data_IF_527707613104
#
_entry.id   IF_527707613104
#
_cell.length_a   1.000
_cell.length_b   1.000
_cell.length_c   1.000
_cell.angle_alpha   90.00
_cell.angle_beta   90.00
_cell.angle_gamma   90.00
#
_symmetry.space_group_name_H-M   'P 1'
#
loop_
_entity.id
_entity.type
_entity.pdbx_description
1 polymer ?
#
# COMPACT_ATOMS: atom_id res chain seq x y z
N UNK A 1 15.03 5.77 -0.69
CA UNK A 1 15.30 4.68 0.06
C UNK A 1 14.71 4.53 1.60
N UNK A 2 14.12 2.93 1.46
CA UNK A 2 13.09 2.54 2.67
C UNK A 2 14.52 2.24 3.97
N UNK A 3 13.86 2.12 5.13
CA UNK A 3 14.23 1.78 6.21
C UNK A 3 15.15 0.31 6.12
N UNK A 4 16.28 -0.11 6.43
CA UNK A 4 16.48 -1.71 5.97
C UNK A 4 15.66 -2.69 6.40
N UNK A 5 14.86 -2.17 7.84
CA UNK A 5 13.98 -3.21 8.42
C UNK A 5 12.52 -3.15 7.60
N UNK A 6 12.43 -2.34 6.77
CA UNK A 6 11.23 -2.73 5.68
C UNK A 6 11.79 -3.49 4.56
N UNK A 7 12.56 -3.82 4.54
CA UNK A 7 13.04 -5.19 3.64
C UNK A 7 12.33 -6.16 4.20
N UNK A 8 12.08 -6.37 5.12
CA UNK A 8 11.32 -7.68 5.88
C UNK A 8 9.81 -8.02 5.66
N UNK A 9 9.06 -8.57 5.70
CA UNK A 9 8.49 -9.22 6.30
C UNK A 9 7.96 -10.19 6.84
N UNK A 10 6.80 -10.01 8.07
CA UNK A 10 6.56 -11.32 9.04
C UNK A 10 5.83 -11.80 8.02
N UNK A 11 5.93 -13.16 7.45
CA UNK A 11 4.36 -14.02 7.04
C UNK A 11 4.16 -14.70 7.65
N UNK A 12 4.54 -15.85 8.78
CA UNK A 12 4.10 -16.04 9.70
C UNK A 12 4.52 -16.32 11.20
N UNK A 13 4.01 -16.65 12.29
CA UNK A 13 5.05 -16.41 13.58
C UNK A 13 3.97 -17.95 14.21
N UNK A 14 4.82 -18.28 14.83
CA UNK A 14 4.61 -19.27 15.58
C UNK A 14 5.39 -20.06 16.66
N UNK A 15 5.13 -20.47 17.63
CA UNK A 15 5.31 -20.97 19.23
C UNK A 15 5.34 -22.21 19.44
N UNK A 16 6.42 -23.11 19.21
CA UNK A 16 5.97 -24.68 19.94
C UNK A 16 6.32 -24.88 21.35
N UNK A 17 5.20 -24.77 22.31
CA UNK A 17 5.66 -24.66 23.75
C UNK A 17 4.54 -24.16 24.56
N UNK A 18 3.66 -23.49 25.50
CA UNK A 18 3.20 -22.94 26.24
C UNK A 18 4.01 -21.55 25.95
N UNK A 19 2.74 -19.82 25.36
CA UNK A 19 3.34 -19.19 25.66
C UNK A 19 3.65 -18.01 27.06
N UNK A 20 3.87 -18.99 27.68
CA UNK A 20 4.21 -18.21 29.22
C UNK A 20 5.63 -19.11 29.81
N UNK A 21 5.79 -20.33 28.86
CA UNK A 21 7.39 -20.50 28.91
C UNK A 21 8.39 -20.44 27.93
N UNK A 22 9.22 -19.44 28.79
CA UNK A 22 10.69 -18.76 28.15
C UNK A 22 11.43 -19.56 27.26
N UNK A 23 11.53 -20.92 27.42
CA UNK A 23 12.41 -21.92 26.88
C UNK A 23 11.30 -22.55 25.83
N UNK A 24 10.22 -22.13 25.29
CA UNK A 24 9.28 -22.65 24.30
C UNK A 24 10.42 -21.36 22.72
N UNK A 25 10.26 -22.66 21.74
CA UNK A 25 10.71 -22.16 20.86
C UNK A 25 9.97 -21.50 19.81
N UNK A 26 10.22 -20.11 19.31
CA UNK A 26 9.80 -19.19 18.71
C UNK A 26 10.17 -19.24 17.12
N UNK A 27 9.50 -19.67 16.20
CA UNK A 27 9.56 -19.64 14.85
C UNK A 27 8.73 -18.84 13.96
N UNK A 28 9.85 -17.85 13.26
CA UNK A 28 8.86 -16.93 12.35
C UNK A 28 9.46 -17.04 11.11
N UNK A 29 8.70 -16.67 10.17
CA UNK A 29 8.80 -16.86 9.07
C UNK A 29 8.96 -15.63 8.34
N UNK A 30 10.11 -15.06 7.67
CA UNK A 30 10.61 -13.66 7.27
C UNK A 30 10.40 -13.84 5.52
N UNK A 31 10.13 -12.81 4.76
CA UNK A 31 9.95 -12.58 3.45
C UNK A 31 11.09 -11.39 2.97
N UNK A 32 12.50 -11.34 2.52
CA UNK A 32 13.62 -10.65 2.60
C UNK A 32 13.09 -10.14 0.81
N UNK A 33 12.58 -8.59 1.16
CA UNK A 33 12.57 -8.50 -0.27
C UNK A 33 13.41 -7.81 -1.56
N UNK A 34 14.66 -8.07 -0.91
CA UNK A 34 16.10 -7.74 -1.76
C UNK A 34 16.24 -9.51 -2.17
N UNK A 35 15.94 -10.64 -1.72
CA UNK A 35 16.51 -11.82 -2.13
C UNK A 35 15.22 -12.40 -2.40
N UNK A 36 14.03 -12.00 -2.27
CA UNK A 36 12.76 -12.44 -3.00
C UNK A 36 12.87 -14.12 -2.40
N UNK A 37 12.98 -13.96 -0.87
CA UNK A 37 12.62 -15.33 -0.18
C UNK A 37 12.29 -15.55 0.58
N UNK A 38 11.60 -16.19 1.35
CA UNK A 38 11.20 -16.73 2.81
C UNK A 38 12.55 -16.99 3.28
N UNK A 39 13.14 -16.82 4.80
CA UNK A 39 14.17 -17.13 5.73
C UNK A 39 13.39 -17.05 6.92
N UNK A 40 13.18 -18.56 7.33
CA UNK A 40 13.03 -18.93 8.95
C UNK A 40 14.12 -18.26 10.09
N UNK A 41 13.53 -17.95 11.06
CA UNK A 41 14.25 -17.73 12.36
C UNK A 41 13.73 -18.26 13.42
N UNK A 42 14.33 -18.96 13.98
CA UNK A 42 13.80 -19.66 15.46
C UNK A 42 14.80 -19.13 16.69
N UNK A 43 14.21 -19.11 17.49
CA UNK A 43 15.06 -18.83 18.74
C UNK A 43 14.03 -18.89 20.16
N UNK A 44 14.25 -18.12 21.45
CA UNK A 44 13.52 -18.40 22.55
C UNK A 44 12.54 -17.55 22.38
N UNK A 45 11.50 -18.24 22.79
CA UNK A 45 10.42 -16.57 23.25
C UNK A 45 11.04 -15.23 24.00
N UNK A 46 12.11 -15.59 24.85
CA UNK A 46 12.84 -14.32 25.41
C UNK A 46 13.43 -13.45 24.47
N UNK A 47 13.60 -13.98 23.34
CA UNK A 47 14.57 -12.87 22.24
C UNK A 47 14.10 -12.99 21.31
N UNK A 48 12.45 -13.67 20.85
CA UNK A 48 11.48 -13.37 20.06
C UNK A 48 10.31 -13.12 20.65
N UNK A 49 9.81 -12.40 21.13
CA UNK A 49 8.65 -11.92 22.25
C UNK A 49 7.36 -12.42 21.33
N UNK A 50 6.32 -12.46 21.21
CA UNK A 50 4.91 -13.22 20.70
C UNK A 50 4.39 -11.34 19.86
N UNK A 51 4.57 -10.53 21.12
CA UNK A 51 3.96 -9.01 20.73
C UNK A 51 4.72 -8.28 19.48
N UNK A 52 6.21 -8.60 19.89
CA UNK A 52 6.93 -7.99 19.45
C UNK A 52 7.68 -8.24 17.79
N UNK A 53 8.25 -7.19 16.99
CA UNK A 53 8.45 -7.39 16.04
C UNK A 53 10.10 -7.53 15.74
N UNK A 54 10.74 -7.53 16.70
CA UNK A 54 12.14 -8.24 16.73
C UNK A 54 13.34 -8.45 15.36
N UNK A 55 12.37 -9.43 14.82
CA UNK A 55 13.06 -10.48 14.22
C UNK A 55 13.66 -9.97 12.83
N UNK A 56 12.41 -8.36 12.47
CA UNK A 56 12.81 -7.88 11.08
C UNK A 56 14.04 -7.06 11.62
N UNK A 57 14.65 -6.52 13.11
CA UNK A 57 15.91 -5.69 13.27
C UNK A 57 16.71 -6.81 13.02
N UNK A 58 16.54 -7.90 13.62
CA UNK A 58 18.08 -8.89 13.74
C UNK A 58 18.52 -9.47 12.43
N UNK A 59 17.38 -9.88 11.32
CA UNK A 59 17.82 -10.24 10.15
C UNK A 59 18.34 -9.16 9.26
N UNK A 60 17.81 -7.80 9.54
CA UNK A 60 18.54 -6.91 9.19
C UNK A 60 20.09 -6.78 9.09
N UNK A 61 20.52 -7.26 10.71
CA UNK A 61 22.19 -6.90 10.55
C UNK A 61 23.06 -8.11 9.60
N UNK A 62 22.36 -9.15 9.21
CA UNK A 62 23.24 -10.21 8.43
C UNK A 62 22.81 -10.43 7.43
N UNK A 63 21.36 -10.11 6.73
CA UNK A 63 20.48 -10.81 5.60
C UNK A 63 21.41 -10.80 4.31
N UNK A 64 22.29 -10.02 4.17
CA UNK A 64 22.91 -9.49 3.45
C UNK A 64 24.58 -10.79 3.43
N UNK A 65 24.86 -11.21 4.27
CA UNK A 65 26.06 -12.13 4.51
C UNK A 65 25.45 -13.63 4.41
N UNK A 66 24.10 -14.13 4.34
CA UNK A 66 23.70 -15.25 3.91
C UNK A 66 23.86 -15.71 2.86
N UNK A 67 24.18 -16.95 2.06
CA UNK A 67 24.52 -17.85 1.42
C UNK A 67 22.68 -17.87 1.09
N UNK A 68 22.42 -17.67 -0.55
CA UNK A 68 21.32 -17.91 -1.29
C UNK A 68 20.82 -19.32 -0.99
N UNK A 69 21.23 -20.38 -0.78
CA UNK A 69 21.20 -21.49 0.33
C UNK A 69 20.60 -22.06 1.42
N UNK A 70 21.22 -20.56 2.35
CA UNK A 70 20.33 -20.68 3.95
C UNK A 70 18.84 -20.33 3.55
N UNK A 71 18.31 -21.42 4.42
CA UNK A 71 16.76 -20.86 4.82
C UNK A 71 16.25 -21.30 6.04
N UNK A 72 17.11 -21.24 7.13
CA UNK A 72 16.87 -20.79 8.04
C UNK A 72 17.63 -20.40 8.89
N UNK A 73 17.77 -19.82 10.07
CA UNK A 73 18.87 -18.89 11.12
C UNK A 73 18.32 -19.38 12.66
N UNK A 74 19.15 -19.73 13.66
CA UNK A 74 19.24 -20.29 14.86
C UNK A 74 19.40 -19.19 15.51
N UNK A 75 19.11 -18.65 16.47
CA UNK A 75 19.54 -17.85 17.62
C UNK A 75 19.43 -18.53 19.08
N UNK A 76 20.79 -18.36 20.07
CA UNK A 76 20.91 -18.74 20.81
C UNK A 76 19.92 -17.56 22.39
N UNK A 77 19.99 -18.24 23.83
CA UNK A 77 19.42 -17.63 24.30
C UNK A 77 20.01 -16.24 24.45
N UNK A 78 21.31 -15.57 24.24
CA UNK A 78 21.23 -14.12 23.97
C UNK A 78 21.15 -13.97 22.85
N UNK A 79 20.23 -13.96 22.07
CA UNK A 79 20.00 -13.57 20.61
C UNK A 79 21.20 -13.20 19.47
N UNK A 80 22.00 -14.60 19.62
CA UNK A 80 23.23 -14.38 18.40
C UNK A 80 22.96 -15.40 17.95
N UNK A 81 23.56 -15.34 16.52
CA UNK A 81 23.32 -16.20 15.63
C UNK A 81 24.33 -17.55 15.91
N UNK A 82 23.57 -18.71 15.87
CA UNK A 82 24.57 -19.84 16.49
C UNK A 82 24.41 -21.11 15.27
N UNK A 83 23.61 -20.62 14.55
CA UNK A 83 23.52 -21.92 13.64
C UNK A 83 22.97 -21.48 12.45
N UNK A 84 22.73 -22.43 11.00
CA UNK A 84 22.23 -21.84 10.27
C UNK A 84 21.80 -23.29 9.34
N UNK A 85 20.36 -23.59 8.78
CA UNK A 85 19.91 -24.78 7.69
C UNK A 85 20.06 -24.33 6.47
N UNK A 86 20.14 -25.33 6.27
CA UNK A 86 20.32 -25.46 4.56
C UNK A 86 19.28 -26.34 3.96
N UNK A 87 18.69 -27.48 4.64
CA UNK A 87 17.66 -27.95 4.33
C UNK A 87 16.42 -27.95 3.83
N UNK A 88 16.45 -27.87 1.96
CA UNK A 88 14.84 -27.88 1.42
C UNK A 88 13.62 -27.80 2.05
N UNK A 89 13.53 -28.68 2.82
CA UNK A 89 11.98 -28.89 3.49
C UNK A 89 11.63 -27.50 4.18
N UNK A 90 12.76 -26.85 5.13
CA UNK A 90 12.79 -25.27 5.40
C UNK A 90 12.45 -24.16 4.36
N UNK A 91 12.18 -24.51 3.43
CA UNK A 91 12.18 -23.56 2.45
C UNK A 91 10.64 -23.45 1.96
N UNK A 92 9.74 -22.39 3.22
CA UNK A 92 8.36 -21.89 2.83
C UNK A 92 8.43 -21.15 1.68
N UNK A 93 9.64 -20.34 0.91
CA UNK A 93 9.15 -19.66 -0.51
C UNK A 93 8.20 -20.30 -1.39
N UNK A 94 7.10 -19.72 -1.39
CA UNK A 94 5.74 -20.33 -2.20
C UNK A 94 6.40 -19.70 -3.69
N UNK A 95 5.70 -20.22 -4.15
CA UNK A 95 5.70 -19.95 -6.35
C UNK A 95 4.62 -19.11 -5.61
N UNK A 96 4.36 -18.01 -6.82
CA UNK A 96 3.65 -16.88 -7.30
C UNK A 96 2.95 -17.14 -8.97
N UNK A 97 1.76 -17.83 -9.02
CA UNK A 97 1.40 -17.96 -10.53
C UNK A 97 1.42 -17.01 -11.20
N UNK A 98 1.94 -16.05 -11.91
CA UNK A 98 1.72 -15.25 -12.68
C UNK A 98 1.14 -15.71 -13.87
N UNK A 99 -0.18 -15.00 -14.70
CA UNK A 99 -0.41 -15.87 -15.49
C UNK A 99 -0.32 -15.42 -16.88
N UNK A 100 -0.04 -16.26 -17.81
CA UNK A 100 0.28 -15.74 -19.03
C UNK A 100 -0.29 -14.08 -19.70
N UNK A 101 -0.24 -13.59 -20.71
CA UNK A 101 -0.31 -12.39 -20.78
C UNK A 101 -1.58 -12.77 -21.90
N UNK A 102 -1.41 -13.63 -22.48
CA UNK A 102 -2.27 -14.25 -24.17
C UNK A 102 -3.64 -14.79 -23.20
N UNK A 103 -3.50 -15.17 -21.75
CA UNK A 103 -4.79 -15.38 -21.34
C UNK A 103 -5.47 -14.50 -20.94
N UNK A 104 -5.12 -13.43 -20.49
CA UNK A 104 -5.61 -12.62 -19.45
C UNK A 104 -6.14 -11.23 -20.53
N UNK A 105 -7.16 -11.37 -20.84
CA UNK A 105 -7.89 -10.65 -22.35
C UNK A 105 -8.03 -9.60 -21.87
N UNK A 106 -8.39 -8.85 -20.32
CA UNK A 106 -8.69 -7.91 -19.97
C UNK A 106 -7.68 -7.03 -19.92
N UNK A 107 -6.92 -7.45 -20.04
CA UNK A 107 -5.38 -6.30 -20.22
C UNK A 107 -4.75 -6.59 -21.45
N UNK A 108 -5.70 -7.15 -22.49
CA UNK A 108 -5.19 -6.56 -24.05
C UNK A 108 -5.53 -5.23 -24.57
N UNK A 109 -4.93 -4.58 -24.97
CA UNK A 109 -4.59 -3.16 -25.62
C UNK A 109 -3.75 -2.48 -24.38
N UNK A 110 -3.19 -2.92 -23.38
CA UNK A 110 -2.18 -2.19 -22.57
C UNK A 110 -0.84 -2.12 -23.54
N UNK A 111 -0.24 -0.76 -22.76
CA UNK A 111 1.50 -1.05 -23.39
C UNK A 111 1.83 -2.58 -22.38
N UNK A 112 2.91 -2.69 -23.20
CA UNK A 112 3.76 -4.10 -22.41
C UNK A 112 4.96 -3.51 -22.71
N UNK A 113 5.48 -4.02 -21.21
CA UNK A 113 6.92 -3.53 -20.64
C UNK A 113 7.54 -5.05 -20.83
N UNK A 114 8.72 -5.22 -21.03
CA UNK A 114 9.47 -6.48 -20.47
C UNK A 114 9.91 -6.21 -18.98
N UNK A 115 10.36 -6.71 -18.29
CA UNK A 115 11.14 -6.93 -17.11
C UNK A 115 12.56 -6.37 -17.13
N UNK A 116 13.24 -7.21 -18.40
CA UNK A 116 14.58 -6.90 -18.84
C UNK A 116 13.89 -5.38 -19.31
N UNK A 117 13.30 -4.79 -19.52
CA UNK A 117 13.36 -2.76 -19.94
C UNK A 117 13.42 -2.30 -18.55
N UNK A 118 13.57 -2.83 -17.58
CA UNK A 118 13.31 -1.39 -16.47
C UNK A 118 14.39 -1.80 -15.42
N UNK A 119 15.06 -1.22 -15.17
CA UNK A 119 15.99 -0.54 -14.49
C UNK A 119 15.80 0.27 -13.22
N UNK A 120 16.22 -0.41 -11.79
CA UNK A 120 15.68 -0.41 -10.81
C UNK A 120 16.67 0.83 -10.84
N UNK A 121 15.81 2.37 -10.04
CA UNK A 121 16.78 3.82 -9.89
C UNK A 121 16.76 3.77 -8.40
N UNK A 122 15.68 3.51 -7.58
CA UNK A 122 15.17 3.22 -6.25
C UNK A 122 14.43 2.17 -5.74
N UNK A 123 14.10 1.86 -4.28
CA UNK A 123 12.59 1.54 -3.97
C UNK A 123 12.09 2.44 -3.05
N UNK A 124 10.46 2.36 -3.24
CA UNK A 124 9.95 3.49 -2.98
C UNK A 124 8.95 3.01 -1.60
N UNK A 125 8.90 1.16 -1.88
CA UNK A 125 8.31 0.61 -0.73
C UNK A 125 7.96 -0.57 -1.02
N UNK A 126 7.93 -1.67 -0.29
CA UNK A 126 7.94 -3.17 -0.40
C UNK A 126 6.82 -3.39 -1.42
N UNK A 127 7.66 -4.18 -2.61
CA UNK A 127 6.81 -4.91 -3.95
C UNK A 127 6.29 -3.28 -5.04
N UNK A 128 7.30 -2.14 -4.82
CA UNK A 128 7.36 -1.01 -5.17
C UNK A 128 8.41 -0.32 -5.69
N UNK A 129 9.07 -0.13 -6.63
CA UNK A 129 10.38 -0.11 -7.29
C UNK A 129 10.43 1.41 -8.24
N UNK A 130 10.94 2.49 -7.73
CA UNK A 130 11.71 3.37 -8.60
C UNK A 130 12.16 2.86 -10.07
N UNK A 131 11.67 3.13 -11.04
CA UNK A 131 12.06 2.63 -12.06
C UNK A 131 12.49 3.13 -13.54
N UNK A 132 13.01 3.42 -14.91
CA UNK A 132 12.86 3.66 -15.87
C UNK A 132 13.30 2.67 -16.97
N UNK A 133 12.66 3.15 -17.84
CA UNK A 133 12.76 1.97 -19.22
C UNK A 133 12.59 3.13 -20.07
N UNK A 134 13.10 2.46 -21.40
CA UNK A 134 12.82 3.68 -22.83
C UNK A 134 12.16 3.29 -24.24
N UNK A 135 11.12 3.79 -23.95
CA UNK A 135 9.71 3.74 -24.67
C UNK A 135 10.03 3.71 -26.01
N UNK A 136 9.01 3.28 -27.02
CA UNK A 136 9.20 3.07 -28.62
C UNK A 136 9.71 4.26 -29.39
N UNK A 137 9.54 5.18 -28.63
CA UNK A 137 10.09 6.48 -29.08
C UNK A 137 11.63 6.76 -28.65
N UNK A 138 12.18 6.23 -27.52
CA UNK A 138 13.50 6.12 -26.86
C UNK A 138 13.65 7.54 -26.47
N UNK A 139 12.35 7.30 -25.73
CA UNK A 139 12.44 8.61 -24.77
C UNK A 139 12.70 7.74 -23.50
N UNK A 140 13.27 8.27 -22.25
CA UNK A 140 13.28 7.56 -21.22
C UNK A 140 12.15 8.11 -20.10
N UNK A 141 11.47 7.20 -19.72
CA UNK A 141 10.09 7.34 -18.85
C UNK A 141 10.63 6.64 -17.64
N UNK A 142 10.32 7.20 -16.24
CA UNK A 142 10.14 7.29 -15.27
C UNK A 142 9.13 7.17 -14.42
N UNK A 143 8.93 5.23 -13.78
CA UNK A 143 7.54 4.76 -13.22
C UNK A 143 8.19 4.03 -11.85
N UNK A 144 6.65 4.24 -11.22
CA UNK A 144 6.24 3.49 -10.34
C UNK A 144 5.96 2.19 -10.37
N UNK A 145 7.17 0.52 -10.52
CA UNK A 145 7.05 -0.18 -10.85
C UNK A 145 6.41 -1.27 -9.74
N UNK A 146 4.84 -1.79 -9.62
CA UNK A 146 4.31 -2.07 -8.24
C UNK A 146 4.58 -3.68 -8.64
N UNK A 147 5.18 -4.52 -8.06
CA UNK A 147 4.94 -5.98 -8.13
C UNK A 147 4.41 -6.92 -7.02
N UNK A 148 3.83 -7.88 -7.74
CA UNK A 148 3.11 -9.13 -6.63
C UNK A 148 3.83 -9.99 -6.09
N UNK A 149 4.64 -9.93 -4.90
CA UNK A 149 5.68 -11.47 -4.65
C UNK A 149 4.88 -12.49 -3.63
N UNK A 150 4.21 -11.71 -2.95
CA UNK A 150 3.06 -12.75 -1.82
C UNK A 150 2.44 -13.78 -2.85
N UNK A 151 2.90 -14.52 -2.44
CA UNK A 151 1.75 -16.07 -2.87
C UNK A 151 0.05 -16.14 -1.83
N UNK A 152 0.39 -15.09 -1.43
CA UNK A 152 -0.95 -14.94 -0.34
C UNK A 152 -2.58 -14.28 -1.23
N UNK A 153 -3.11 -15.47 -1.34
CA UNK A 153 -4.30 -15.11 -2.50
C UNK A 153 -4.92 -14.43 -2.51
N UNK A 154 -5.18 -13.66 -1.23
CA UNK A 154 -5.44 -12.17 -0.95
C UNK A 154 -4.53 -10.82 -1.50
N UNK A 155 -3.65 -11.14 -1.41
CA UNK A 155 -2.85 -9.65 -2.00
C UNK A 155 -2.46 -10.31 -3.53
N UNK A 156 -2.60 -11.32 -3.67
CA UNK A 156 -2.78 -11.37 -5.04
C UNK A 156 -3.92 -11.27 -6.03
N UNK A 157 -5.22 -11.58 -5.19
CA UNK A 157 -6.43 -10.88 -5.51
C UNK A 157 -6.64 -9.07 -5.75
N UNK A 158 -5.97 -8.34 -4.60
CA UNK A 158 -5.47 -7.09 -4.01
C UNK A 158 -5.12 -6.57 -5.86
N UNK A 159 -3.98 -7.13 -6.12
CA UNK A 159 -2.87 -6.89 -6.85
C UNK A 159 -3.69 -6.57 -8.32
N UNK A 160 -4.30 -7.94 -8.79
CA UNK A 160 -5.37 -7.88 -9.52
C UNK A 160 -6.60 -6.70 -10.04
N UNK A 161 -6.71 -6.87 -8.73
CA UNK A 161 -8.00 -5.54 -9.11
C UNK A 161 -7.20 -4.44 -9.24
N UNK A 162 -6.67 -4.07 -8.37
CA UNK A 162 -6.02 -2.55 -8.83
C UNK A 162 -5.47 -2.27 -10.20
N UNK A 163 -4.82 -3.53 -11.02
CA UNK A 163 -4.25 -3.34 -12.04
C UNK A 163 -5.33 -3.29 -13.12
N UNK A 164 -6.64 -3.84 -12.82
CA UNK A 164 -7.52 -4.12 -14.25
C UNK A 164 -8.63 -2.67 -13.58
N UNK A 165 -8.65 -1.70 -12.51
CA UNK A 165 -9.43 -0.79 -11.67
C UNK A 165 -8.28 0.35 -12.71
N UNK A 166 -7.26 0.77 -12.23
CA UNK A 166 -6.21 1.62 -13.03
C UNK A 166 -6.49 1.48 -14.44
N UNK A 167 -6.20 0.75 -15.10
CA UNK A 167 -6.72 0.73 -16.64
C UNK A 167 -7.97 1.23 -16.86
N UNK A 168 -9.19 0.79 -16.01
CA UNK A 168 -10.24 1.08 -16.90
C UNK A 168 -10.65 2.31 -16.27
N UNK A 169 -9.68 3.14 -15.25
CA UNK A 169 -10.10 4.30 -14.80
C UNK A 169 -10.02 5.73 -16.37
N UNK A 170 -11.33 6.52 -16.49
CA UNK A 170 -10.69 7.46 -17.14
C UNK A 170 -9.51 8.50 -16.56
N UNK A 171 -8.85 9.37 -17.36
CA UNK A 171 -8.09 10.31 -16.86
C UNK A 171 -8.71 11.20 -16.17
N UNK A 172 -7.83 11.48 -15.05
CA UNK A 172 -8.61 12.30 -14.01
C UNK A 172 -6.96 13.10 -13.76
N UNK A 173 -7.20 14.79 -13.52
CA UNK A 173 -5.93 15.67 -12.62
C UNK A 173 -5.59 15.23 -11.41
N UNK A 174 -6.52 14.63 -10.74
CA UNK A 174 -6.05 13.83 -9.53
C UNK A 174 -5.84 12.57 -9.02
N UNK A 175 -5.65 11.94 -10.22
CA UNK A 175 -5.53 10.49 -10.21
C UNK A 175 -4.25 9.88 -10.65
N UNK A 176 -3.49 9.24 -10.14
CA UNK A 176 -2.05 8.80 -11.01
C UNK A 176 -2.29 8.07 -12.01
N UNK A 177 -1.50 8.18 -12.95
CA UNK A 177 -2.25 7.96 -14.75
C UNK A 177 -1.03 6.31 -15.11
N UNK A 178 -2.26 5.52 -14.91
CA UNK A 178 -1.57 3.70 -15.52
C UNK A 178 -0.91 4.12 -16.82
N UNK A 179 0.38 3.21 -16.66
CA UNK A 179 1.29 3.33 -17.40
C UNK A 179 1.51 1.99 -18.29
N UNK A 180 1.51 0.81 -17.94
CA UNK A 180 1.65 -0.40 -18.81
C UNK A 180 1.80 -1.63 -17.78
N UNK A 181 1.49 -2.46 -18.14
CA UNK A 181 1.30 -3.80 -17.90
C UNK A 181 3.46 -4.72 -17.94
N UNK A 182 3.86 -5.23 -16.80
CA UNK A 182 4.95 -5.83 -16.61
C UNK A 182 4.88 -7.22 -16.67
N UNK A 183 5.54 -7.01 -18.15
CA UNK A 183 5.52 -9.16 -18.57
C UNK A 183 6.93 -9.80 -18.00
N UNK A 184 7.31 -11.00 -17.61
CA UNK A 184 8.71 -11.44 -17.42
C UNK A 184 9.04 -11.78 -19.11
N UNK A 185 10.60 -12.07 -19.06
CA UNK A 185 10.54 -12.12 -20.61
C UNK A 185 10.47 -13.29 -21.56
N UNK A 186 10.28 -14.51 -20.46
CA UNK A 186 10.71 -16.01 -21.00
C UNK A 186 8.88 -16.40 -21.68
N UNK A 187 8.02 -16.54 -20.55
CA UNK A 187 6.58 -16.82 -21.08
C UNK A 187 5.81 -15.80 -21.25
N UNK A 188 6.35 -14.60 -21.12
CA UNK A 188 5.30 -13.29 -20.92
C UNK A 188 4.00 -13.24 -19.92
N UNK A 189 4.22 -13.83 -18.97
CA UNK A 189 3.39 -13.51 -17.77
C UNK A 189 3.54 -12.18 -17.01
N UNK A 190 2.00 -11.73 -16.65
CA UNK A 190 1.96 -10.49 -16.02
C UNK A 190 2.79 -10.57 -14.16
N UNK A 191 3.75 -10.02 -14.46
CA UNK A 191 4.22 -9.79 -12.90
C UNK A 191 4.13 -8.62 -11.96
N UNK A 192 3.48 -7.68 -12.64
CA UNK A 192 3.28 -6.40 -12.18
C UNK A 192 2.55 -5.41 -13.30
N UNK A 193 2.99 -3.82 -12.61
CA UNK A 193 2.34 -3.01 -13.62
C UNK A 193 3.11 -1.52 -13.05
N UNK A 194 2.91 -0.41 -14.38
CA UNK A 194 3.43 0.41 -13.83
C UNK A 194 2.76 1.62 -13.78
N UNK A 195 2.98 2.64 -13.24
CA UNK A 195 1.97 3.95 -13.23
C UNK A 195 3.27 4.89 -13.47
N UNK A 196 2.76 6.40 -13.76
CA UNK A 196 4.07 7.43 -14.11
C UNK A 196 4.58 8.01 -12.40
N UNK A 197 5.85 7.92 -12.17
CA UNK A 197 6.27 8.45 -11.48
C UNK A 197 6.25 9.74 -11.42
N UNK A 198 5.48 9.87 -10.18
CA UNK A 198 5.52 11.54 -9.77
C UNK A 198 6.70 12.24 -8.42
N UNK A 199 7.85 12.94 -8.56
CA UNK A 199 8.43 13.62 -7.65
C UNK A 199 8.15 13.95 -6.98
N UNK A 200 7.19 14.04 -6.03
CA UNK A 200 6.15 14.82 -5.45
C UNK A 200 6.64 13.68 -3.86
N UNK A 201 6.31 14.31 -2.76
CA UNK A 201 6.60 13.85 -1.19
C UNK A 201 4.86 13.61 -0.99
N UNK A 202 4.47 12.32 -0.10
CA UNK A 202 3.31 12.27 0.03
C UNK A 202 3.02 13.18 1.18
N UNK A 203 1.90 13.35 1.67
CA UNK A 203 1.37 14.52 3.07
C UNK A 203 1.54 13.92 3.77
N UNK A 204 1.85 12.90 4.37
CA UNK A 204 2.21 12.44 5.08
C UNK A 204 3.54 13.20 6.26
N UNK A 205 4.49 13.61 4.64
CA UNK A 205 5.70 14.40 5.55
C UNK A 205 4.97 15.73 6.22
N UNK A 206 5.35 15.88 7.64
CA UNK A 206 4.55 17.43 7.85
C UNK A 206 5.46 18.60 7.35
N UNK A 207 6.88 18.20 6.69
CA UNK A 207 7.50 19.66 5.77
C UNK A 207 6.77 20.43 4.79
N UNK A 208 5.53 20.08 4.00
CA UNK A 208 4.30 20.22 3.40
C UNK A 208 2.87 20.43 4.48
N UNK A 209 2.92 22.25 3.57
CA UNK A 209 1.78 23.12 4.26
C UNK A 209 0.85 22.19 3.86
N UNK A 210 -0.42 22.04 4.17
CA UNK A 210 -1.62 21.67 4.17
C UNK A 210 -2.68 22.87 3.37
N UNK A 211 -2.76 22.79 1.99
CA UNK A 211 -3.46 23.98 1.49
C UNK A 211 -5.28 23.47 1.17
N UNK A 212 -5.95 24.64 1.79
CA UNK A 212 -7.62 24.46 1.46
C UNK A 212 -7.98 23.79 -0.08
N UNK A 213 -7.31 24.53 -1.26
CA UNK A 213 -7.61 23.70 -2.37
C UNK A 213 -7.15 21.97 -2.15
N UNK A 214 -6.53 21.65 -1.60
CA UNK A 214 -6.17 19.95 -2.30
C UNK A 214 -7.62 19.22 -0.94
N UNK A 215 -7.63 19.90 0.28
CA UNK A 215 -9.18 19.50 0.22
C UNK A 215 -10.56 19.31 -0.57
N UNK A 216 -10.64 20.75 -1.18
CA UNK A 216 -11.42 20.40 -2.64
C UNK A 216 -10.80 19.91 -3.13
N UNK A 217 -9.99 19.42 -4.02
CA UNK A 217 -9.56 18.61 -5.01
C UNK A 217 -9.70 17.08 -4.42
N UNK A 218 -9.71 16.71 -3.43
CA UNK A 218 -9.51 15.40 -2.56
C UNK A 218 -10.72 14.99 -2.72
N UNK A 219 -12.10 15.81 -2.17
CA UNK A 219 -13.63 15.58 -1.96
C UNK A 219 -14.24 15.66 -3.37
N UNK A 220 -13.56 16.59 -4.04
CA UNK A 220 -14.21 16.37 -6.01
C UNK A 220 -13.76 15.00 -6.34
N UNK A 221 -12.28 14.48 -6.44
CA UNK A 221 -11.95 12.95 -6.67
C UNK A 221 -12.81 11.71 -6.31
N UNK A 222 -13.14 12.01 -4.98
CA UNK A 222 -13.90 11.11 -4.18
C UNK A 222 -15.15 11.34 -4.67
N UNK A 223 -16.11 12.49 -4.80
CA UNK A 223 -17.29 12.75 -5.64
C UNK A 223 -17.01 11.69 -7.13
N UNK A 224 -16.25 12.04 -7.69
CA UNK A 224 -16.13 11.46 -9.16
C UNK A 224 -15.96 9.97 -9.26
N UNK A 225 -15.06 9.49 -7.72
CA UNK A 225 -15.02 7.79 -7.92
C UNK A 225 -16.15 7.17 -7.46
N UNK A 226 -16.62 7.42 -6.42
CA UNK A 226 -17.90 7.43 -5.79
C UNK A 226 -19.00 7.13 -6.51
N UNK A 227 -19.95 8.70 -7.00
CA UNK A 227 -20.84 8.82 -7.23
C UNK A 227 -20.77 8.25 -9.28
N UNK A 228 -19.54 8.57 -10.06
CA UNK A 228 -20.03 8.60 -11.28
C UNK A 228 -19.30 7.28 -11.47
N UNK A 229 -18.58 6.82 -11.02
CA UNK A 229 -17.59 5.33 -11.25
C UNK A 229 -18.09 4.64 -10.96
N UNK A 230 -18.52 4.38 -9.14
CA UNK A 230 -18.99 3.57 -8.26
C UNK A 230 -18.06 2.57 -7.86
N UNK A 231 -17.05 3.40 -7.33
CA UNK A 231 -15.68 3.16 -6.93
C UNK A 231 -15.41 3.85 -5.84
N UNK A 232 -15.10 3.22 -4.76
CA UNK A 232 -14.66 3.40 -3.38
C UNK A 232 -13.69 3.50 -3.22
N UNK A 233 -12.15 4.13 -3.01
CA UNK A 233 -11.06 3.88 -2.65
C UNK A 233 -11.06 2.89 -0.90
N UNK A 234 -11.18 3.04 -0.36
CA UNK A 234 -11.56 2.24 0.87
C UNK A 234 -10.50 2.66 1.86
N UNK A 235 -9.01 3.39 1.67
CA UNK A 235 -8.04 3.30 1.86
C UNK A 235 -7.33 4.98 1.81
N UNK A 236 -7.81 5.70 1.97
CA UNK A 236 -8.01 7.45 1.52
C UNK A 236 -7.26 7.74 3.12
N UNK A 237 -5.99 7.77 3.14
CA UNK A 237 -4.74 8.17 4.10
C UNK A 237 -3.65 9.25 3.38
N UNK A 238 -2.61 10.11 4.29
CA UNK A 238 -2.16 11.01 4.63
C UNK A 238 -0.72 10.46 3.23
N UNK A 239 -0.45 9.09 3.58
CA UNK A 239 0.41 8.33 2.94
C UNK A 239 0.06 7.91 1.21
N UNK A 240 -1.30 7.85 1.43
CA UNK A 240 -1.69 7.76 -0.24
C UNK A 240 -2.14 9.12 -1.08
N UNK A 241 -1.73 10.19 -0.46
CA UNK A 241 -2.02 11.34 -1.08
C UNK A 241 -0.33 12.09 -1.53
N UNK A 242 -0.31 12.91 -2.58
CA UNK A 242 1.10 12.93 -3.21
C UNK A 242 0.35 14.37 -3.93
N UNK A 243 1.69 15.59 -3.57
CA UNK A 243 1.61 16.73 -4.39
C UNK A 243 2.41 16.54 -5.80
N UNK A 244 1.96 16.57 -6.84
CA UNK A 244 2.69 17.06 -8.19
C UNK A 244 3.45 18.68 -8.00
N UNK A 245 4.49 18.51 -7.91
CA UNK A 245 5.42 19.50 -8.01
C UNK A 245 5.38 20.54 -9.40
N UNK A 246 4.92 20.06 -10.41
CA UNK A 246 4.48 20.59 -11.48
C UNK A 246 3.49 21.33 -11.91
N UNK A 247 2.18 20.62 -11.42
CA UNK A 247 1.12 21.29 -11.29
C UNK A 247 0.73 21.76 -9.79
N UNK A 248 0.56 21.67 -8.97
CA UNK A 248 0.46 21.83 -7.50
C UNK A 248 -0.64 21.25 -7.17
N UNK A 249 -0.72 20.26 -7.62
CA UNK A 249 -2.34 19.27 -7.74
C UNK A 249 -2.08 18.15 -6.83
N UNK A 250 -3.30 18.25 -5.78
CA UNK A 250 -3.19 16.67 -5.13
C UNK A 250 -4.11 15.14 -6.28
N UNK A 251 -2.88 14.19 -5.76
CA UNK A 251 -2.77 13.13 -6.60
C UNK A 251 -3.23 11.95 -5.43
N UNK A 252 -4.26 11.18 -5.97
CA UNK A 252 -4.76 9.91 -5.03
C UNK A 252 -3.74 8.47 -5.67
N UNK A 253 -3.52 7.76 -5.23
CA UNK A 253 -2.93 6.77 -5.97
C UNK A 253 -3.33 5.57 -4.63
N UNK A 254 -2.69 4.11 -5.27
CA UNK A 254 -2.56 3.33 -4.30
C UNK A 254 -4.14 2.86 -4.08
N UNK A 255 -4.73 1.85 -5.05
CA UNK A 255 -6.25 1.74 -4.94
C UNK A 255 -6.33 -0.29 -4.89
N UNK A 256 -5.46 -0.40 -4.03
CA UNK A 256 -5.36 -2.24 -3.72
C UNK A 256 -6.48 -2.64 -3.03
N UNK A 257 -7.11 -1.53 -2.39
CA UNK A 257 -8.19 -1.84 -1.28
C UNK A 257 -9.65 -1.45 -2.17
N UNK A 258 -9.33 -0.61 -3.54
CA UNK A 258 -10.23 -0.27 -3.74
C UNK A 258 -11.37 -1.23 -4.53
N UNK A 259 -13.08 -0.62 -4.20
CA UNK A 259 -14.20 -1.78 -4.65
C UNK A 259 -15.06 -0.98 -5.83
N UNK A 260 -15.32 -1.51 -6.60
CA UNK A 260 -16.21 -1.29 -7.60
C UNK A 260 -17.95 -2.13 -7.51
N UNK A 261 -18.20 -1.14 -6.93
CA UNK A 261 -19.52 -1.64 -6.75
C UNK A 261 -19.89 -2.57 -5.30
N UNK A 262 -20.56 -3.45 -5.68
CA UNK A 262 -20.61 -4.77 -4.88
C UNK A 262 -19.15 -5.50 -4.43
N UNK A 263 -18.44 -5.49 -5.54
CA UNK A 263 -17.45 -6.37 -5.29
C UNK A 263 -15.96 -5.78 -4.75
N UNK A 264 -15.81 -6.31 -3.75
CA UNK A 264 -14.48 -6.21 -2.67
C UNK A 264 -14.78 -4.77 -1.80
N UNK A 265 -16.41 -4.64 -1.83
CA UNK A 265 -17.03 -3.47 -0.67
C UNK A 265 -16.78 -4.32 0.81
N UNK A 266 -16.12 -3.52 1.27
CA UNK A 266 -15.74 -3.77 3.16
C UNK A 266 -16.67 -3.25 3.72
N UNK A 267 -17.35 -3.64 4.89
CA UNK A 267 -18.08 -2.54 6.14
C UNK A 267 -17.29 -1.65 6.67
N UNK A 268 -17.56 -0.81 7.01
CA UNK A 268 -17.25 0.33 7.40
C UNK A 268 -15.89 1.12 6.99
N UNK A 269 -15.33 0.83 5.56
CA UNK A 269 -14.27 1.57 4.91
C UNK A 269 -15.06 2.16 3.85
N UNK A 270 -15.96 3.30 4.15
CA UNK A 270 -16.44 4.49 3.08
C UNK A 270 -15.75 5.32 3.08
N UNK A 271 -15.20 5.66 1.99
CA UNK A 271 -14.66 6.79 1.92
C UNK A 271 -14.78 8.20 2.34
N UNK A 272 -15.87 8.19 2.57
CA UNK A 272 -15.93 9.50 3.77
C UNK A 272 -15.55 9.23 5.08
N UNK A 273 -15.58 9.04 5.41
CA UNK A 273 -15.45 8.03 6.62
C UNK A 273 -13.31 8.21 6.75
N UNK A 274 -12.57 7.75 5.54
CA UNK A 274 -11.53 7.71 5.64
C UNK A 274 -10.90 9.31 5.52
N UNK A 275 -11.66 10.10 3.97
CA UNK A 275 -11.37 11.47 4.05
C UNK A 275 -11.28 12.22 5.82
N UNK A 276 -12.67 11.94 6.38
CA UNK A 276 -12.39 12.94 7.89
C UNK A 276 -11.47 12.66 8.25
N UNK A 277 -11.28 11.10 8.39
CA UNK A 277 -10.38 10.92 9.43
C UNK A 277 -8.76 11.30 9.30
N UNK A 278 -8.02 11.07 7.54
CA UNK A 278 -7.27 11.98 6.64
C UNK A 278 -7.68 13.55 6.96
N UNK A 279 -8.01 14.14 6.88
CA UNK A 279 -8.03 15.58 7.00
C UNK A 279 -7.68 16.43 8.62
N UNK A 280 -8.39 15.25 9.21
CA UNK A 280 -7.90 15.27 11.25
C UNK A 280 -6.29 15.16 10.99
N UNK A 281 -5.85 14.29 11.15
CA UNK A 281 -4.49 13.73 10.51
C UNK A 281 -4.01 14.45 10.30
N UNK A 282 -3.98 15.21 8.71
CA UNK A 282 -3.13 16.01 8.44
C UNK A 282 -3.06 17.33 8.68
N UNK A 283 -4.17 18.20 9.46
CA UNK A 283 -3.81 19.09 10.49
C UNK A 283 -3.53 18.75 11.30
N UNK A 284 -3.95 18.21 12.40
CA UNK A 284 -3.49 17.91 13.73
C UNK A 284 -1.93 17.25 14.19
N UNK A 285 -1.82 16.60 13.05
CA UNK A 285 -0.95 15.40 12.98
C UNK A 285 -0.89 14.98 14.11
N UNK A 286 -2.51 13.71 14.71
CA UNK A 286 -2.74 13.10 15.27
C UNK A 286 -2.95 11.69 14.56
N UNK A 287 -2.32 10.34 15.10
CA UNK A 287 -2.37 9.25 14.36
C UNK A 287 -3.23 8.18 14.79
N UNK A 288 -3.58 8.98 16.30
CA UNK A 288 -3.88 7.83 17.25
C UNK A 288 -5.21 7.19 16.29
N UNK A 289 -6.03 7.13 15.72
CA UNK A 289 -6.80 6.93 15.12
C UNK A 289 -6.58 5.94 13.81
N UNK A 290 -5.31 6.53 13.23
CA UNK A 290 -4.71 5.46 12.10
C UNK A 290 -4.76 3.86 12.71
N UNK A 291 -4.27 4.01 13.51
CA UNK A 291 -4.13 1.87 14.14
C UNK A 291 -5.39 1.56 15.01
N UNK A 292 -6.60 2.25 15.08
CA UNK A 292 -7.64 1.46 15.55
C UNK A 292 -8.20 1.05 14.13
N UNK A 293 -8.80 -0.17 14.30
CA UNK A 293 -9.53 -1.02 12.92
C UNK A 293 -10.42 -0.42 12.69
N UNK A 294 -10.77 -0.23 11.23
CA UNK A 294 -11.63 0.59 10.54
C UNK A 294 -12.99 0.60 10.32
N UNK A 295 -13.75 -0.73 11.06
CA UNK A 295 -14.86 -1.36 11.56
C UNK A 295 -15.23 -0.43 13.13
N UNK A 296 -14.33 0.07 14.07
CA UNK A 296 -14.35 0.62 15.11
C UNK A 296 -14.29 2.09 14.91
N UNK A 297 -14.13 2.86 14.20
CA UNK A 297 -14.08 4.31 13.18
C UNK A 297 -15.15 4.92 13.24
N UNK A 298 -15.77 5.56 14.18
CA UNK A 298 -16.79 6.77 14.35
C UNK A 298 -16.09 7.90 13.32
N UNK A 299 -16.65 8.22 12.55
CA UNK A 299 -16.17 9.69 12.07
C UNK A 299 -16.37 10.38 13.49
N UNK A 300 -17.71 10.35 14.01
CA UNK A 300 -18.46 11.85 15.26
C UNK A 300 -17.15 11.71 16.12
N UNK A 301 -16.24 10.62 16.45
CA UNK A 301 -14.67 10.54 17.31
C UNK A 301 -14.16 12.11 17.14
N UNK A 302 -13.94 12.14 15.72
CA UNK A 302 -12.91 13.63 15.35
C UNK A 302 -14.03 14.80 15.43
N UNK A 303 -15.40 14.83 14.41
CA UNK A 303 -15.92 15.64 14.30
C UNK A 303 -16.44 16.23 15.56
N UNK A 304 -16.96 15.22 16.64
CA UNK A 304 -17.48 15.96 17.49
C UNK A 304 -16.27 16.97 18.93
N UNK A 305 -14.97 16.27 18.56
CA UNK A 305 -14.08 17.10 19.27
C UNK A 305 -14.38 18.78 19.05
N UNK A 306 -14.11 19.90 20.12
CA UNK A 306 -14.68 20.84 20.26
C UNK A 306 -13.52 21.71 19.31
N UNK A 307 -12.18 21.26 19.01
CA UNK A 307 -11.16 21.83 18.63
C UNK A 307 -10.21 21.06 17.69
N UNK A 308 -9.58 21.43 16.71
CA UNK A 308 -8.65 20.75 15.95
C UNK A 308 -7.49 21.00 15.90
N UNK A 309 -6.65 21.14 17.20
CA UNK A 309 -5.44 21.92 17.23
C UNK A 309 -4.13 21.77 16.18
N UNK A 310 -3.68 22.82 15.10
CA UNK A 310 -3.48 22.59 14.07
C UNK A 310 -1.63 22.47 14.31
N UNK A 311 -1.05 21.09 14.05
CA UNK A 311 0.63 20.97 13.94
C UNK A 311 0.74 20.93 12.34
N UNK A 312 0.85 21.54 11.47
CA UNK A 312 0.93 21.81 10.09
C UNK A 312 0.88 23.33 10.16
N UNK A 313 1.32 23.67 8.96
CA UNK A 313 1.02 24.88 8.27
C UNK A 313 -0.28 24.66 7.38
N UNK A 314 -0.99 25.96 7.39
CA UNK A 314 -2.39 25.58 6.38
C UNK A 314 -1.75 27.31 6.52
N UNK A 315 -2.78 27.20 4.77
CA UNK A 315 -2.95 28.21 3.88
C UNK A 315 -4.25 29.19 4.62
N UNK A 316 -5.24 28.36 5.26
CA UNK A 316 -6.55 29.34 5.90
C UNK A 316 -6.65 28.36 7.04
N UNK A 317 -7.67 29.31 8.03
CA UNK A 317 -7.89 28.82 9.86
C UNK A 317 -8.69 27.67 9.27
N UNK A 318 -8.17 26.65 10.40
CA UNK A 318 -9.11 25.27 10.58
C UNK A 318 -10.74 25.19 10.24
N UNK A 319 -11.37 26.30 10.80
CA UNK A 319 -12.32 26.79 10.84
C UNK A 319 -12.95 26.46 9.62
N UNK A 320 -12.16 27.12 8.52
CA UNK A 320 -12.52 26.93 7.29
C UNK A 320 -12.71 25.71 6.61
N UNK A 321 -11.34 24.81 7.16
CA UNK A 321 -11.46 23.44 6.64
C UNK A 321 -12.58 22.76 7.06
N UNK A 322 -12.76 22.37 8.54
CA UNK A 322 -13.28 22.01 9.02
C UNK A 322 -15.14 21.97 8.83
N UNK A 323 -15.75 23.26 8.26
CA UNK A 323 -16.78 23.81 7.95
C UNK A 323 -17.60 23.58 6.30
N UNK A 324 -15.97 23.24 5.65
CA UNK A 324 -16.24 22.83 4.15
C UNK A 324 -16.40 21.51 4.27
N UNK A 325 -15.92 20.68 4.89
CA UNK A 325 -15.91 18.95 5.42
C UNK A 325 -17.18 18.52 5.93
N UNK A 326 -17.60 19.83 6.75
CA UNK A 326 -18.94 19.50 7.14
C UNK A 326 -19.87 19.24 6.50
N UNK A 327 -19.80 20.36 5.45
CA UNK A 327 -20.98 20.97 4.54
C UNK A 327 -20.90 19.61 3.47
N UNK A 328 -20.03 19.41 2.99
CA UNK A 328 -19.69 18.19 2.23
C UNK A 328 -20.21 16.71 2.53
N UNK A 329 -19.87 16.35 3.99
CA UNK A 329 -20.68 15.20 4.98
C UNK A 329 -21.75 15.48 5.05
N UNK A 330 -22.51 16.29 4.81
CA UNK A 330 -24.12 16.34 5.38
C UNK A 330 -24.74 16.27 4.09
N UNK A 331 -24.45 16.89 3.50
CA UNK A 331 -24.70 16.93 1.80
C UNK A 331 -24.77 14.72 1.60
N UNK A 332 -23.89 14.55 1.82
CA UNK A 332 -23.70 12.86 1.71
C UNK A 332 -24.93 12.46 2.50
N UNK A 333 -24.63 12.43 4.32
CA UNK A 333 -25.83 12.12 4.79
C UNK A 333 -27.68 11.88 4.10
N UNK A 334 -27.85 13.32 3.47
CA UNK A 334 -28.82 13.56 2.71
C UNK A 334 -30.10 12.73 2.39
N UNK A 335 -29.07 11.66 1.52
CA UNK A 335 -29.80 10.58 1.15
C UNK A 335 -29.05 9.63 -0.23
N UNK A 336 -29.26 8.67 -0.10
CA UNK A 336 -29.01 7.30 -0.83
C UNK A 336 -28.01 6.96 -1.28
N UNK A 337 -26.75 7.50 -0.66
CA UNK A 337 -24.75 7.84 -1.61
C UNK A 337 -24.76 6.37 -1.75
N UNK A 338 -25.29 5.19 -1.05
CA UNK A 338 -25.21 3.54 -1.28
C UNK A 338 -25.74 3.64 -2.65
N UNK A 339 -26.69 3.63 -3.00
CA UNK A 339 -27.94 3.63 -3.61
C UNK A 339 -27.51 3.83 -5.33
N UNK A 340 -26.96 5.57 -5.02
CA UNK A 340 -26.43 6.26 -6.37
C UNK A 340 -24.93 5.56 -6.67
N UNK A 341 -24.22 5.02 -5.60
CA UNK A 341 -22.85 4.50 -5.67
C UNK A 341 -23.19 2.49 -6.60
N UNK A 342 -24.24 2.03 -5.91
CA UNK A 342 -24.57 1.04 -6.71
C UNK A 342 -24.95 1.10 -8.25
N UNK A 343 -25.51 2.39 -8.04
CA UNK A 343 -26.17 2.73 -9.58
C UNK A 343 -25.33 3.64 -10.50
N UNK A 344 -24.23 3.60 -10.42
CA UNK A 344 -23.23 4.64 -10.51
C UNK A 344 -23.38 4.76 -11.99
N UNK A 345 -23.57 5.80 -12.87
CA UNK A 345 -23.89 5.86 -14.63
C UNK A 345 -22.63 5.07 -15.67
N UNK A 346 -21.20 5.26 -15.20
CA UNK A 346 -20.44 5.12 -15.68
C UNK A 346 -19.04 4.10 -15.33
N UNK A 347 -19.57 2.94 -14.73
CA UNK A 347 -19.25 2.11 -13.66
C UNK A 347 -18.35 1.06 -14.82
N UNK A 348 -16.82 1.28 -14.07
CA UNK A 348 -15.73 0.25 -15.33
C UNK A 348 -15.31 -0.76 -15.15
#
# INVERSE_FOLDING_TARGET
>A
MIPLEERFAIHSKSCAGADDDPRSISVTNIWDWDQLRMIKIKGFLTNLPAEEEVERSILAQFADYLSPEVRAVQLDPDGLIYGVSLDPEENETSFVPYPPFSIVKSLAGCRTIKHSQLQELDRLAPGVDFSSYEDENQNTRKVAFKYQMSPILFNLQRAWGEIHLLKSLPPHPNLIPFDGVVLEDVESRVIGFTMKYIPGRALSDLKIPFRFEWLQQLTQVVDFLNLNLGVMHQDIEPRHLLIDPDTQKLLLFDFDQASCGMKRLWEGRDDISCVVFTIYELITNDSHYARMFRTDRDREMVQNLPEWTPNRELDVDVSVFRKFLDDWVKKRQSGGIMEQYLNAPNRP
#
